data_IF_896584499212
#
_entry.id   IF_896584499212
#
_cell.length_a   1.000
_cell.length_b   1.000
_cell.length_c   1.000
_cell.angle_alpha   90.00
_cell.angle_beta   90.00
_cell.angle_gamma   90.00
#
_symmetry.space_group_name_H-M   'P 1'
#
loop_
_entity.id
_entity.type
_entity.pdbx_description
1 polymer ?
#
# COMPACT_ATOMS: atom_id res chain seq x y z
N UNK A 1 -12.41 19.58 -9.37
CA UNK A 1 -11.70 18.06 -9.66
C UNK A 1 -13.24 17.39 -9.50
N UNK A 2 -13.02 16.21 -10.91
CA UNK A 2 -13.46 14.97 -10.94
C UNK A 2 -13.97 13.79 -10.76
N UNK A 3 -14.56 14.01 -9.21
CA UNK A 3 -14.07 13.05 -8.20
C UNK A 3 -14.43 12.19 -8.51
N UNK A 4 -15.43 11.69 -9.88
CA UNK A 4 -16.27 10.39 -9.93
C UNK A 4 -15.13 9.62 -10.79
N UNK A 5 -14.19 10.56 -11.22
CA UNK A 5 -13.37 9.76 -12.55
C UNK A 5 -11.85 9.32 -11.34
N UNK A 6 -11.68 9.87 -9.98
CA UNK A 6 -10.34 9.42 -9.52
C UNK A 6 -11.03 8.49 -8.60
N UNK A 7 -12.23 8.28 -7.90
CA UNK A 7 -13.03 7.19 -7.39
C UNK A 7 -12.89 5.40 -8.58
N UNK A 8 -13.17 6.12 -9.69
CA UNK A 8 -13.17 4.99 -10.45
C UNK A 8 -11.85 4.65 -11.13
N UNK A 9 -10.61 5.25 -10.83
CA UNK A 9 -9.77 5.14 -11.26
C UNK A 9 -8.72 4.03 -9.90
N UNK A 10 -8.91 4.43 -8.48
CA UNK A 10 -8.88 3.97 -7.65
C UNK A 10 -9.32 2.49 -7.42
N UNK A 11 -10.82 2.46 -7.85
CA UNK A 11 -10.96 1.04 -7.86
C UNK A 11 -10.68 0.13 -8.79
N UNK A 12 -10.21 0.62 -9.96
CA UNK A 12 -9.45 0.00 -10.93
C UNK A 12 -8.23 -0.54 -10.67
N UNK A 13 -7.36 0.64 -9.96
CA UNK A 13 -6.61 -0.12 -9.52
C UNK A 13 -6.46 -0.99 -8.43
N UNK A 14 -7.21 -1.01 -7.28
CA UNK A 14 -7.88 -2.00 -6.56
C UNK A 14 -7.66 -3.47 -7.12
N UNK A 15 -8.65 -3.70 -8.00
CA UNK A 15 -8.49 -4.62 -8.49
C UNK A 15 -7.39 -5.35 -9.52
N UNK A 16 -6.78 -4.55 -10.11
CA UNK A 16 -5.65 -5.00 -10.88
C UNK A 16 -4.51 -5.32 -9.34
N UNK A 17 -4.83 -4.75 -8.30
CA UNK A 17 -3.41 -5.49 -7.52
C UNK A 17 -4.60 -6.45 -6.25
N UNK A 18 -5.23 -7.23 -7.08
CA UNK A 18 -6.32 -8.04 -6.58
C UNK A 18 -6.93 -7.95 -4.74
N UNK A 19 -7.02 -7.05 -4.71
CA UNK A 19 -6.86 -6.94 -3.03
C UNK A 19 -8.81 -6.93 -3.12
N UNK A 20 -8.88 -8.35 -2.19
CA UNK A 20 -9.85 -8.99 -2.17
C UNK A 20 -11.03 -8.29 -0.87
N UNK A 21 -10.71 -7.47 0.08
CA UNK A 21 -11.54 -6.81 0.93
C UNK A 21 -10.41 -5.09 1.85
N UNK A 22 -11.48 -4.88 2.61
CA UNK A 22 -11.37 -4.00 2.96
C UNK A 22 -11.57 -4.05 4.95
N UNK A 23 -10.19 -3.91 5.50
CA UNK A 23 -8.91 -2.81 4.76
C UNK A 23 -8.14 -3.83 4.22
N UNK A 24 -7.36 -2.98 3.46
CA UNK A 24 -5.93 -2.97 2.80
C UNK A 24 -5.06 -1.84 3.11
N UNK A 25 -3.81 -1.85 3.63
CA UNK A 25 -2.79 -1.43 3.19
C UNK A 25 -1.55 -1.28 2.43
N UNK A 26 -0.84 -0.81 1.62
CA UNK A 26 0.16 -0.65 0.79
C UNK A 26 0.95 0.70 1.02
N UNK A 27 2.05 -0.36 1.72
CA UNK A 27 3.38 0.81 2.42
C UNK A 27 4.05 1.03 1.73
N UNK A 28 4.52 2.36 0.82
CA UNK A 28 5.88 2.35 0.04
C UNK A 28 6.41 3.90 0.31
N UNK A 29 8.28 3.95 0.08
CA UNK A 29 8.16 4.96 -0.39
C UNK A 29 7.44 6.16 -1.07
N UNK A 30 7.86 7.19 -0.78
CA UNK A 30 7.64 8.64 -1.80
C UNK A 30 7.76 8.29 -3.02
N UNK A 31 9.32 8.01 -3.37
CA UNK A 31 10.06 7.91 -4.68
C UNK A 31 10.39 7.14 -4.90
N UNK A 32 10.92 6.33 -5.75
CA UNK A 32 12.03 5.05 -6.59
C UNK A 32 11.53 3.75 -5.41
N UNK A 33 9.71 3.64 -5.34
CA UNK A 33 9.08 2.56 -5.26
C UNK A 33 9.48 1.24 -6.48
N UNK A 34 10.16 -0.14 -5.57
CA UNK A 34 10.65 -1.39 -6.01
C UNK A 34 9.91 -2.24 -5.50
N UNK A 35 9.95 -3.73 -5.92
CA UNK A 35 9.13 -4.80 -5.38
C UNK A 35 10.08 -4.82 -3.92
N UNK A 36 11.20 -4.49 -3.75
CA UNK A 36 12.03 -4.86 -2.72
C UNK A 36 11.70 -3.90 -1.40
N UNK A 37 11.47 -2.86 -1.88
CA UNK A 37 10.68 -1.51 -0.56
C UNK A 37 9.33 -1.42 -0.68
N UNK A 38 8.42 -2.38 -1.27
CA UNK A 38 6.88 -2.37 -0.66
C UNK A 38 6.33 -3.50 0.17
N UNK A 39 5.65 -3.01 0.60
CA UNK A 39 4.58 -3.91 0.93
C UNK A 39 3.05 -4.10 1.24
N UNK A 40 2.48 -5.02 0.84
CA UNK A 40 1.23 -4.99 0.70
C UNK A 40 0.63 -5.76 2.27
N UNK A 41 -0.29 -5.30 2.48
CA UNK A 41 -1.29 -5.84 4.40
C UNK A 41 -2.11 -6.67 3.60
N UNK A 42 -2.74 -7.28 3.44
CA UNK A 42 -3.81 -7.80 3.88
C UNK A 42 -5.07 -7.75 4.97
N UNK A 43 -5.96 -6.75 4.81
CA UNK A 43 -6.90 -6.45 6.35
C UNK A 43 -5.83 -5.86 7.02
N UNK A 44 -6.15 -5.24 8.79
CA UNK A 44 -6.02 -4.62 9.43
C UNK A 44 -4.81 -4.91 9.75
N UNK A 45 -3.80 -4.16 10.21
CA UNK A 45 -2.01 -4.48 10.58
C UNK A 45 -2.02 -3.92 12.17
N UNK A 46 -1.54 -4.86 12.89
CA UNK A 46 -1.08 -4.53 14.52
C UNK A 46 0.37 -3.46 14.18
N UNK A 47 0.16 -2.71 15.43
CA UNK A 47 1.48 -1.71 15.53
C UNK A 47 2.88 -2.21 15.29
N UNK A 48 3.07 -3.13 15.07
CA UNK A 48 4.30 -3.96 15.15
C UNK A 48 4.79 -4.47 12.95
N UNK A 49 3.82 -5.10 13.04
CA UNK A 49 3.57 -5.12 11.35
C UNK A 49 3.86 -3.39 10.35
N UNK A 50 2.60 -2.85 11.13
CA UNK A 50 3.02 -1.79 10.52
C UNK A 50 4.43 -0.59 10.25
N UNK A 51 4.76 -0.72 11.40
CA UNK A 51 6.46 -0.43 11.92
C UNK A 51 7.66 -0.75 10.78
N UNK A 52 7.18 -2.53 10.75
CA UNK A 52 8.48 -2.88 10.26
C UNK A 52 7.94 -2.59 8.46
N UNK A 53 6.69 -2.79 8.22
CA UNK A 53 6.57 -1.89 6.82
C UNK A 53 7.05 -0.34 6.27
N UNK A 54 6.77 0.15 7.33
CA UNK A 54 7.23 1.69 7.48
C UNK A 54 8.74 1.54 7.26
N UNK A 55 9.34 1.28 7.82
CA UNK A 55 11.15 0.98 8.08
C UNK A 55 11.71 0.31 6.65
N UNK A 56 10.96 -0.67 6.50
CA UNK A 56 11.17 -0.97 4.81
C UNK A 56 11.44 0.01 3.76
N UNK A 57 9.79 0.56 4.00
CA UNK A 57 9.43 1.58 2.87
C UNK A 57 10.60 2.93 3.05
N UNK A 58 10.94 3.49 4.10
CA UNK A 58 12.15 4.14 4.48
C UNK A 58 13.64 3.74 3.87
N UNK A 59 13.88 2.30 3.81
CA UNK A 59 15.24 2.21 3.42
C UNK A 59 16.05 1.85 4.52
N UNK A 60 14.95 1.54 6.12
CA UNK A 60 16.18 1.37 7.44
C UNK A 60 15.72 -0.03 8.21
N UNK A 61 14.66 -0.64 6.74
CA UNK A 61 14.72 -1.84 7.02
C UNK A 61 16.01 -2.87 7.43
N UNK A 62 17.28 -2.96 8.15
CA UNK A 62 18.37 -4.14 8.04
C UNK A 62 18.25 -5.53 7.76
#
# INVERSE_FOLDING_TARGET
>A
MNTKTILDNNNRLAQKLTLQGTPALIVLPAKGATEKNVTVIPGGAGRETLQKAIDKAAGKAK
#
